data_IF_277915404128
#
_entry.id   IF_277915404128
#
_cell.length_a   1.000
_cell.length_b   1.000
_cell.length_c   1.000
_cell.angle_alpha   90.00
_cell.angle_beta   90.00
_cell.angle_gamma   90.00
#
_symmetry.space_group_name_H-M   'P 1'
#
loop_
_entity.id
_entity.type
_entity.pdbx_description
1 polymer ?
#
# COMPACT_ATOMS: atom_id res chain seq x y z
N UNK A 1 3.37 -26.34 -16.29
CA UNK A 1 2.97 -25.80 -15.00
C UNK A 1 4.15 -26.41 -13.96
N UNK A 2 4.92 -25.18 -13.68
CA UNK A 2 5.64 -25.12 -12.61
C UNK A 2 5.16 -23.94 -11.21
N UNK A 3 4.50 -25.15 -10.02
CA UNK A 3 4.16 -24.29 -9.12
C UNK A 3 5.28 -24.01 -8.09
N UNK A 4 5.66 -22.73 -8.31
CA UNK A 4 6.81 -22.20 -7.52
C UNK A 4 5.42 -22.00 -6.00
N UNK A 5 6.02 -22.77 -5.32
CA UNK A 5 5.38 -23.25 -3.46
C UNK A 5 6.77 -22.78 -2.83
N UNK A 6 6.92 -21.21 -3.19
CA UNK A 6 8.04 -20.60 -2.73
C UNK A 6 7.30 -20.77 -0.69
N UNK A 7 7.78 -21.40 -0.11
CA UNK A 7 8.18 -21.19 1.37
C UNK A 7 8.27 -19.86 1.78
N UNK A 8 7.43 -19.23 1.63
CA UNK A 8 7.94 -17.88 2.42
C UNK A 8 8.03 -18.65 4.19
N UNK A 9 9.32 -17.92 4.19
CA UNK A 9 10.04 -18.14 5.38
C UNK A 9 10.27 -16.67 6.29
N UNK A 10 9.01 -17.25 7.51
CA UNK A 10 8.55 -16.25 8.50
C UNK A 10 9.97 -15.29 8.79
N UNK A 11 9.95 -14.04 8.60
CA UNK A 11 10.73 -13.13 8.73
C UNK A 11 11.62 -12.89 7.62
N UNK A 12 10.96 -12.30 6.61
CA UNK A 12 12.08 -11.78 5.41
C UNK A 12 10.83 -10.80 4.83
N UNK A 13 9.79 -10.95 5.58
CA UNK A 13 8.42 -9.41 4.74
C UNK A 13 9.16 -8.05 5.03
N UNK A 14 8.47 -7.61 3.49
CA UNK A 14 8.54 -6.25 4.00
C UNK A 14 7.20 -5.41 3.89
N UNK A 15 7.31 -4.20 5.30
CA UNK A 15 6.09 -4.23 5.45
C UNK A 15 5.87 -2.64 4.94
N UNK A 16 5.00 -2.01 4.30
CA UNK A 16 4.27 -0.58 3.96
C UNK A 16 3.45 -0.19 4.85
N UNK A 17 3.82 0.88 5.69
CA UNK A 17 3.07 1.80 6.45
C UNK A 17 2.76 2.83 5.44
N UNK A 18 1.36 3.01 5.23
CA UNK A 18 1.28 4.19 4.24
C UNK A 18 0.29 5.40 5.07
N UNK A 19 0.09 6.51 5.17
CA UNK A 19 -0.59 7.67 5.49
C UNK A 19 -0.87 8.94 4.11
N UNK A 20 -1.61 9.40 4.02
CA UNK A 20 -2.32 10.00 3.46
C UNK A 20 -3.78 11.02 3.91
N UNK A 21 -3.57 12.36 3.53
CA UNK A 21 -4.98 13.12 3.66
C UNK A 21 -6.29 12.66 2.52
N UNK A 22 -7.20 12.54 2.79
CA UNK A 22 -8.47 12.33 1.77
C UNK A 22 -9.07 14.11 1.74
N UNK A 23 -9.72 13.96 0.71
CA UNK A 23 -10.34 15.37 0.12
C UNK A 23 -11.18 15.91 1.10
N UNK A 24 -11.72 15.27 2.43
CA UNK A 24 -12.38 16.13 3.59
C UNK A 24 -11.34 16.21 4.67
N UNK A 25 -10.29 16.60 4.07
CA UNK A 25 -9.51 16.53 5.36
C UNK A 25 -8.90 15.68 6.56
N UNK A 26 -9.75 14.35 6.08
CA UNK A 26 -9.23 13.23 7.29
C UNK A 26 -8.50 12.48 6.66
N UNK A 27 -7.15 12.23 8.08
CA UNK A 27 -6.12 11.40 8.10
C UNK A 27 -6.43 10.36 7.46
N UNK A 28 -5.81 9.15 6.60
CA UNK A 28 -6.23 7.85 6.33
C UNK A 28 -4.59 7.55 6.53
N UNK A 29 -5.19 5.76 7.65
CA UNK A 29 -3.49 4.92 7.59
C UNK A 29 -3.95 3.56 7.29
N UNK A 30 -2.87 3.11 7.01
CA UNK A 30 -2.79 1.29 6.44
C UNK A 30 -1.58 0.91 6.41
N UNK A 31 -1.13 -0.34 6.79
CA UNK A 31 -0.05 -1.39 6.52
C UNK A 31 -0.26 -2.48 5.65
N UNK A 32 0.51 -2.56 4.90
CA UNK A 32 0.38 -4.14 3.84
C UNK A 32 1.76 -4.49 4.04
N UNK A 33 1.71 -5.96 4.09
CA UNK A 33 3.37 -6.38 3.99
C UNK A 33 3.24 -7.84 2.61
N UNK A 34 4.69 -7.51 1.84
CA UNK A 34 4.78 -8.54 1.34
C UNK A 34 6.08 -9.40 1.20
N UNK A 35 6.54 -10.35 0.16
CA UNK A 35 7.21 -11.18 0.68
C UNK A 35 8.29 -10.25 -0.36
N UNK A 36 8.94 -9.87 -1.53
CA UNK A 36 9.38 -8.72 -2.03
C UNK A 36 8.94 -7.28 -2.34
N UNK A 37 10.07 -5.89 -2.89
CA UNK A 37 10.12 -5.02 -2.53
C UNK A 37 9.28 -4.42 -4.05
N UNK A 38 9.15 -5.35 -5.09
CA UNK A 38 8.71 -5.03 -6.24
C UNK A 38 7.25 -5.26 -6.48
N UNK A 39 6.64 -6.07 -5.69
CA UNK A 39 5.28 -6.55 -5.31
C UNK A 39 4.50 -5.72 -4.54
N UNK A 40 5.48 -5.45 -3.52
CA UNK A 40 5.04 -4.38 -2.88
C UNK A 40 4.82 -3.00 -3.71
N UNK A 41 5.36 -2.79 -4.07
CA UNK A 41 5.53 -1.35 -5.19
C UNK A 41 4.32 -1.27 -5.71
N UNK A 42 4.49 -2.41 -6.79
CA UNK A 42 3.24 -2.31 -7.60
C UNK A 42 1.79 -2.72 -6.60
N UNK A 43 1.60 -3.33 -6.17
CA UNK A 43 0.51 -2.78 -5.24
C UNK A 43 0.15 -1.83 -4.64
N UNK A 44 1.01 -1.06 -3.97
CA UNK A 44 0.95 0.45 -3.56
C UNK A 44 0.14 1.25 -4.98
N UNK A 45 0.69 1.07 -5.74
CA UNK A 45 0.79 1.66 -7.23
C UNK A 45 -0.66 1.68 -7.81
N UNK A 46 -1.37 0.77 -7.81
CA UNK A 46 -2.05 0.44 -8.08
C UNK A 46 -3.52 0.40 -7.01
N UNK A 47 -3.21 0.54 -5.15
CA UNK A 47 -4.06 0.69 -4.96
C UNK A 47 -4.09 2.18 -4.47
N UNK A 48 -2.93 3.25 -4.93
CA UNK A 48 -2.74 4.45 -4.68
C UNK A 48 -3.53 5.23 -6.22
N UNK A 49 -3.72 4.09 -7.07
CA UNK A 49 -4.40 4.39 -8.46
C UNK A 49 -5.46 4.67 -8.66
N UNK A 50 -6.33 3.15 -7.83
CA UNK A 50 -7.86 3.73 -7.59
C UNK A 50 -8.35 4.26 -6.53
N UNK A 51 -7.61 4.82 -5.69
CA UNK A 51 -8.08 6.17 -4.37
C UNK A 51 -7.78 7.34 -5.84
N UNK A 52 -7.40 7.21 -6.85
CA UNK A 52 -6.85 8.35 -7.50
C UNK A 52 -8.03 8.80 -7.67
N UNK A 53 -7.95 11.04 -7.54
CA UNK A 53 -9.36 11.28 -7.78
C UNK A 53 -10.28 11.08 -9.72
N UNK A 54 -9.19 10.79 -10.38
CA UNK A 54 -9.83 10.48 -11.81
C UNK A 54 -10.28 8.77 -12.19
N UNK A 55 -9.71 8.24 -10.74
CA UNK A 55 -9.99 6.70 -11.33
C UNK A 55 -11.06 6.59 -9.99
N UNK A 56 -11.57 7.02 -8.93
CA UNK A 56 -11.88 6.78 -8.08
C UNK A 56 -13.17 6.53 -8.03
N UNK A 57 -14.01 5.01 -8.32
CA UNK A 57 -15.31 5.20 -8.30
C UNK A 57 -16.04 6.13 -7.16
N UNK A 58 -17.13 6.69 -7.04
CA UNK A 58 -17.63 6.78 -5.80
C UNK A 58 -18.21 5.77 -5.09
N UNK A 59 -17.36 5.30 -4.53
CA UNK A 59 -17.58 3.79 -3.40
C UNK A 59 -17.62 4.83 -1.72
N UNK A 60 -18.74 4.42 -1.22
CA UNK A 60 -19.37 5.13 -0.10
C UNK A 60 -18.89 4.96 0.92
N UNK A 61 -17.04 4.50 1.14
CA UNK A 61 -16.16 3.46 2.16
C UNK A 61 -15.01 4.71 2.03
N UNK A 62 -14.65 5.44 1.70
CA UNK A 62 -14.11 6.64 2.11
C UNK A 62 -12.14 6.43 2.20
N UNK A 63 -12.06 7.11 0.47
CA UNK A 63 -11.31 8.28 0.84
C UNK A 63 -10.74 8.74 -0.87
N UNK A 64 -10.92 9.66 -1.55
CA UNK A 64 -10.04 10.50 -2.36
C UNK A 64 -9.23 11.16 -1.94
N UNK A 65 -7.67 10.53 -2.73
CA UNK A 65 -6.31 10.91 -1.97
C UNK A 65 -6.36 12.46 -2.38
N UNK A 66 -6.06 13.50 -1.26
CA UNK A 66 -5.70 14.79 -1.68
C UNK A 66 -4.68 15.21 -2.11
N UNK A 67 -3.96 15.20 -3.56
CA UNK A 67 -2.79 14.95 -4.24
C UNK A 67 -2.08 16.26 -3.74
N UNK A 68 -2.88 17.88 -3.41
CA UNK A 68 -1.93 18.17 -2.78
C UNK A 68 -1.65 18.30 -1.45
N UNK A 69 -1.78 17.21 -0.90
CA UNK A 69 -1.43 16.89 0.87
C UNK A 69 -0.01 15.57 0.47
N UNK A 70 0.86 16.29 0.91
CA UNK A 70 2.15 14.35 1.06
C UNK A 70 1.07 13.75 0.89
N UNK A 71 1.96 12.28 0.35
CA UNK A 71 1.59 11.03 0.43
C UNK A 71 2.75 10.45 1.22
N UNK A 72 2.80 10.01 2.58
CA UNK A 72 3.84 9.18 3.22
C UNK A 72 3.91 7.69 3.16
N UNK A 73 4.86 7.56 2.44
CA UNK A 73 4.60 5.59 2.73
C UNK A 73 6.23 5.24 3.30
N UNK A 74 6.39 4.58 4.16
CA UNK A 74 7.18 3.97 4.81
C UNK A 74 7.46 2.28 4.49
N UNK A 75 8.60 2.26 3.77
CA UNK A 75 8.72 0.88 3.98
C UNK A 75 10.03 -0.14 4.94
N UNK A 76 9.63 -0.63 5.49
CA UNK A 76 10.77 -1.53 6.80
C UNK A 76 11.07 -2.78 6.11
N UNK A 77 11.90 -3.90 6.70
CA UNK A 77 12.25 -4.72 6.05
C UNK A 77 12.10 -5.35 7.63
N UNK A 78 11.16 -6.22 8.13
CA UNK A 78 11.70 -7.11 8.72
C UNK A 78 12.26 -8.01 8.82
N UNK A 79 13.83 -7.71 9.48
CA UNK A 79 14.87 -8.56 9.40
C UNK A 79 13.90 -9.94 10.17
N UNK A 80 15.20 -11.14 10.38
CA UNK A 80 15.27 -12.54 11.35
C UNK A 80 15.57 -12.10 12.47
N UNK A 81 14.34 -11.81 13.86
CA UNK A 81 14.70 -11.83 15.23
C UNK A 81 15.82 -12.70 16.00
#
# INVERSE_FOLDING_TARGET
MNGFSENMQPGNELEANFSFTDRDGKQINGTYSKEDLTTLLEYLGDYLWDLHPVHASPDPLGGIVDTSQPVTITIMRHGPR
#
